data_IF_814092685025
#
_entry.id   IF_814092685025
#
_cell.length_a   1.000
_cell.length_b   1.000
_cell.length_c   1.000
_cell.angle_alpha   90.00
_cell.angle_beta   90.00
_cell.angle_gamma   90.00
#
_symmetry.space_group_name_H-M   'P 1'
#
loop_
_entity.id
_entity.type
_entity.pdbx_description
1 polymer ?
#
# COMPACT_ATOMS: atom_id res chain seq x y z
N UNK A 1 -11.25 11.02 6.11
CA UNK A 1 -10.30 9.70 6.78
C UNK A 1 -10.64 9.25 8.12
N UNK A 2 -10.60 10.18 9.49
CA UNK A 2 -10.84 9.89 10.58
C UNK A 2 -11.57 8.59 11.16
N UNK A 3 -13.06 8.58 9.85
CA UNK A 3 -13.50 7.60 11.22
C UNK A 3 -12.98 6.37 10.13
N UNK A 4 -12.24 5.83 9.42
CA UNK A 4 -11.70 5.05 8.63
C UNK A 4 -10.20 4.35 8.58
N UNK A 5 -9.86 5.34 8.73
CA UNK A 5 -7.84 5.14 9.32
C UNK A 5 -7.47 6.79 9.92
N UNK A 6 -7.38 7.12 10.74
CA UNK A 6 -7.46 8.33 11.78
C UNK A 6 -5.64 8.63 11.41
N UNK A 7 -5.06 7.82 11.32
CA UNK A 7 -3.21 8.46 11.46
C UNK A 7 -2.96 7.33 10.81
N UNK A 8 -1.67 8.36 9.83
CA UNK A 8 -0.67 7.90 9.46
C UNK A 8 0.81 8.08 9.65
N UNK A 9 1.57 7.67 9.43
CA UNK A 9 3.36 8.30 9.88
C UNK A 9 3.91 7.58 8.57
N UNK A 10 4.81 8.58 8.38
CA UNK A 10 6.21 8.16 7.07
C UNK A 10 7.50 8.52 7.62
N UNK A 11 7.69 7.92 7.06
CA UNK A 11 9.83 7.68 7.04
C UNK A 11 10.55 7.62 5.65
N UNK A 12 11.48 8.34 5.34
CA UNK A 12 12.43 9.06 4.27
C UNK A 12 13.60 8.29 4.48
N UNK A 13 13.88 6.98 4.35
CA UNK A 13 15.07 6.52 4.19
C UNK A 13 15.78 6.84 2.94
N UNK A 14 17.04 7.94 2.84
CA UNK A 14 17.95 8.29 1.46
C UNK A 14 19.30 7.22 1.55
N UNK A 15 19.92 7.33 0.46
CA UNK A 15 21.02 6.47 0.37
C UNK A 15 21.08 5.40 0.56
N UNK A 16 19.78 4.07 0.37
CA UNK A 16 19.68 2.62 0.46
C UNK A 16 19.84 2.33 -0.81
N UNK A 17 20.99 1.27 -0.88
CA UNK A 17 21.33 0.32 -1.53
C UNK A 17 20.46 -0.74 -1.61
N UNK A 18 18.91 -1.10 -2.41
CA UNK A 18 18.66 -2.25 -2.27
C UNK A 18 19.20 -2.96 -3.27
N UNK A 19 19.50 -4.47 -2.84
CA UNK A 19 19.75 -5.56 -3.90
C UNK A 19 18.77 -6.31 -4.40
N UNK A 20 18.47 -7.06 -5.25
CA UNK A 20 17.48 -8.17 -4.93
C UNK A 20 17.03 -8.82 -3.74
N UNK A 21 18.24 -9.42 -3.48
CA UNK A 21 18.05 -10.62 -1.74
C UNK A 21 17.38 -9.35 -0.73
N UNK A 22 18.36 -7.86 -0.82
CA UNK A 22 17.63 -7.10 0.39
C UNK A 22 16.46 -6.68 0.34
N UNK A 23 15.36 -6.49 -1.14
CA UNK A 23 14.47 -6.38 -1.35
C UNK A 23 13.57 -7.23 -1.13
N UNK A 24 13.51 -8.67 -1.34
CA UNK A 24 12.67 -9.69 -1.27
C UNK A 24 12.93 -9.88 0.52
N UNK A 25 14.25 -9.92 1.32
CA UNK A 25 13.94 -9.66 2.86
C UNK A 25 13.06 -8.86 3.30
N UNK A 26 13.12 -7.38 3.09
CA UNK A 26 12.50 -6.33 3.09
C UNK A 26 11.22 -6.44 3.08
N UNK A 27 10.90 -7.14 1.66
CA UNK A 27 9.18 -7.40 1.55
C UNK A 27 8.57 -8.81 2.66
N UNK A 28 9.62 -9.54 2.58
CA UNK A 28 9.36 -10.43 3.39
C UNK A 28 8.86 -10.31 4.79
N UNK A 29 10.10 -9.26 5.70
CA UNK A 29 9.79 -8.44 6.48
C UNK A 29 8.78 -7.64 7.08
N UNK A 30 8.19 -6.66 5.54
CA UNK A 30 6.90 -6.48 5.72
C UNK A 30 6.01 -7.15 5.95
N UNK A 31 5.74 -8.02 5.49
CA UNK A 31 4.27 -9.62 5.48
C UNK A 31 4.46 -9.90 6.78
N UNK A 32 5.43 -9.77 7.22
CA UNK A 32 5.62 -10.99 8.74
C UNK A 32 5.04 -9.62 9.54
N UNK A 33 5.47 -8.31 9.61
CA UNK A 33 4.51 -7.58 10.57
C UNK A 33 3.13 -7.41 9.88
N UNK A 34 2.93 -7.60 8.77
CA UNK A 34 1.40 -7.95 8.57
C UNK A 34 0.99 -8.65 9.23
N UNK A 35 1.54 -9.97 9.20
CA UNK A 35 0.91 -10.91 10.08
C UNK A 35 0.61 -10.98 11.59
N UNK A 36 1.53 -10.39 12.29
CA UNK A 36 1.70 -10.79 13.55
C UNK A 36 1.21 -9.12 14.24
N UNK A 37 2.06 -8.41 14.27
CA UNK A 37 1.75 -7.15 14.67
C UNK A 37 0.38 -5.72 14.55
N UNK A 38 0.73 -6.63 13.17
CA UNK A 38 -0.53 -5.06 12.61
C UNK A 38 -2.00 -6.12 12.33
N UNK A 39 -1.99 -7.92 12.96
CA UNK A 39 -3.22 -8.00 12.51
C UNK A 39 -4.00 -8.37 11.16
N UNK A 40 -2.75 -8.50 10.56
CA UNK A 40 -3.36 -8.82 9.23
C UNK A 40 -4.07 -7.53 8.20
N UNK A 41 -3.40 -6.61 8.87
CA UNK A 41 -3.27 -5.29 8.48
C UNK A 41 -4.75 -4.72 8.52
N UNK A 42 -5.48 -5.34 9.33
CA UNK A 42 -6.22 -5.08 10.11
C UNK A 42 -6.23 -3.32 11.14
N UNK A 43 -5.22 -3.74 11.62
CA UNK A 43 -4.46 -2.32 13.16
C UNK A 43 -3.48 -1.40 12.11
N UNK A 44 -2.68 -2.33 11.41
CA UNK A 44 -1.91 -1.31 10.43
C UNK A 44 -1.50 -1.82 9.64
N UNK A 45 -1.70 -0.82 8.27
CA UNK A 45 -1.10 -1.22 6.83
C UNK A 45 0.27 -0.57 6.64
N UNK A 46 0.87 -1.24 5.67
CA UNK A 46 2.39 -0.81 5.70
C UNK A 46 2.84 -0.62 4.43
N UNK A 47 2.82 0.56 3.47
CA UNK A 47 3.46 0.81 2.19
C UNK A 47 4.65 1.14 1.99
N UNK A 48 5.28 0.91 1.10
CA UNK A 48 6.66 1.15 0.87
C UNK A 48 6.69 1.62 -0.84
N UNK A 49 6.83 3.02 -1.06
CA UNK A 49 6.92 3.47 -2.15
C UNK A 49 8.59 3.46 -2.32
N UNK A 50 9.36 3.73 -3.71
CA UNK A 50 10.29 4.67 -4.66
C UNK A 50 10.22 6.32 -4.27
N UNK A 51 10.42 7.10 -3.86
CA UNK A 51 10.62 8.09 -3.31
C UNK A 51 11.40 9.09 -5.42
N UNK A 52 12.10 8.53 -5.57
CA UNK A 52 12.35 8.68 -6.49
C UNK A 52 11.00 8.86 -8.11
N UNK A 53 10.22 8.35 -7.38
CA UNK A 53 9.10 8.55 -8.75
C UNK A 53 8.28 8.82 -8.33
N UNK A 54 7.69 9.48 -7.07
CA UNK A 54 6.95 10.19 -6.52
C UNK A 54 7.01 11.72 -5.87
N UNK A 55 6.30 12.71 -6.30
CA UNK A 55 6.74 13.97 -5.74
C UNK A 55 5.63 14.89 -4.77
N UNK A 56 6.16 15.28 -3.22
CA UNK A 56 5.52 15.93 -2.94
C UNK A 56 4.49 17.33 -3.08
N UNK A 57 3.57 17.69 -2.02
CA UNK A 57 3.05 17.33 -1.06
C UNK A 57 2.53 16.33 -0.92
N UNK A 58 2.59 15.00 -0.19
CA UNK A 58 1.77 13.99 -0.36
C UNK A 58 0.62 14.18 1.03
N UNK A 59 -0.47 13.87 0.47
CA UNK A 59 -2.02 14.21 1.05
C UNK A 59 -2.44 12.14 1.87
N UNK A 60 -2.72 12.67 3.21
CA UNK A 60 -3.31 11.30 3.10
C UNK A 60 -5.10 11.54 3.30
N UNK A 61 -5.91 10.66 2.26
CA UNK A 61 -7.11 11.14 2.48
C UNK A 61 -8.01 10.15 1.83
N UNK A 62 -9.53 9.78 2.01
CA UNK A 62 -10.41 8.99 2.21
C UNK A 62 -11.42 9.90 1.01
N UNK A 63 -12.05 9.19 0.22
CA UNK A 63 -12.56 9.67 -0.81
C UNK A 63 -13.55 8.82 -1.25
N UNK A 64 -14.90 8.44 -1.76
CA UNK A 64 -15.64 7.43 -2.33
C UNK A 64 -15.30 6.52 -3.14
N UNK A 65 -14.86 5.08 -3.19
CA UNK A 65 -14.30 4.47 -4.57
C UNK A 65 -14.51 4.54 -5.73
N UNK A 66 -15.94 5.46 -6.19
CA UNK A 66 -16.32 5.85 -7.59
C UNK A 66 -15.53 7.18 -7.91
N UNK A 67 -14.46 8.34 -7.12
CA UNK A 67 -14.12 9.45 -6.93
C UNK A 67 -12.61 9.55 -7.28
N UNK A 68 -11.64 8.50 -7.19
CA UNK A 68 -10.34 8.38 -7.71
C UNK A 68 -10.34 7.30 -8.95
N UNK A 69 -9.34 7.13 -9.71
CA UNK A 69 -8.52 6.08 -10.42
C UNK A 69 -6.76 5.88 -10.22
N UNK A 70 -6.80 4.62 -10.23
CA UNK A 70 -5.33 4.10 -10.37
C UNK A 70 -5.33 2.71 -11.01
N UNK A 71 -3.99 2.59 -11.17
CA UNK A 71 -3.82 1.72 -12.00
C UNK A 71 -3.08 0.39 -11.07
N UNK A 72 -3.71 -0.52 -10.50
CA UNK A 72 -3.52 -1.52 -9.34
C UNK A 72 -2.00 -2.43 -9.79
N UNK A 73 -1.28 -2.70 -8.88
CA UNK A 73 0.02 -3.49 -8.93
C UNK A 73 0.03 -4.79 -9.88
N UNK A 74 0.74 -5.19 -10.53
CA UNK A 74 0.19 -6.23 -11.33
C UNK A 74 -1.11 -6.30 -12.27
N UNK A 75 -1.23 -4.97 -12.31
CA UNK A 75 -2.20 -4.57 -13.88
C UNK A 75 -2.12 -3.53 -14.48
N UNK A 76 -2.52 -3.50 -15.94
CA UNK A 76 -2.22 -3.06 -16.96
C UNK A 76 -3.11 -1.63 -17.13
N UNK A 77 -4.66 -1.89 -16.41
CA UNK A 77 -5.84 -1.16 -16.89
C UNK A 77 -5.84 -0.14 -15.65
N UNK A 78 -6.32 0.94 -15.67
CA UNK A 78 -6.74 1.87 -14.82
C UNK A 78 -7.71 1.73 -14.29
N UNK A 79 -8.41 1.59 -13.02
CA UNK A 79 -9.49 1.45 -12.57
C UNK A 79 -9.93 2.20 -11.90
N UNK A 80 -11.01 1.90 -10.89
CA UNK A 80 -11.51 3.37 -9.67
C UNK A 80 -11.44 1.90 -8.86
N UNK A 81 -12.06 2.47 -7.82
CA UNK A 81 -12.13 1.89 -6.01
C UNK A 81 -13.23 0.50 -6.29
N UNK A 82 -14.12 0.94 -7.15
CA UNK A 82 -15.04 -0.26 -6.96
C UNK A 82 -14.57 -1.37 -8.17
N UNK A 83 -14.14 -0.95 -8.70
CA UNK A 83 -13.30 -2.18 -9.96
C UNK A 83 -12.66 -2.67 -9.30
N UNK A 84 -11.71 -2.20 -8.68
CA UNK A 84 -10.38 -2.66 -8.00
C UNK A 84 -11.36 -3.57 -6.74
N UNK A 85 -12.06 -3.09 -6.02
CA UNK A 85 -12.56 -4.13 -4.77
C UNK A 85 -12.91 -5.56 -5.45
N UNK A 86 -14.39 -5.14 -6.74
CA UNK A 86 -14.44 -6.52 -7.41
C UNK A 86 -13.40 -6.97 -8.18
N UNK A 87 -12.37 -6.77 -8.78
CA UNK A 87 -11.54 -7.07 -9.44
C UNK A 87 -10.61 -8.45 -8.14
N UNK A 88 -9.95 -8.01 -6.95
CA UNK A 88 -9.33 -8.78 -6.06
C UNK A 88 -10.40 -9.26 -5.28
N UNK A 89 -11.53 -9.26 -5.17
CA UNK A 89 -12.70 -10.22 -4.09
C UNK A 89 -12.28 -11.52 -3.89
N UNK A 90 -11.79 -12.16 -5.21
CA UNK A 90 -11.50 -13.73 -5.11
C UNK A 90 -9.50 -13.93 -4.74
N UNK A 91 -9.20 -12.88 -4.55
CA UNK A 91 -7.66 -12.93 -4.56
C UNK A 91 -7.50 -13.31 -2.86
N UNK A 92 -7.04 -14.58 -2.13
CA UNK A 92 -7.08 -14.88 -1.06
C UNK A 92 -5.59 -14.49 -0.60
N UNK A 93 -4.86 -13.75 -1.16
CA UNK A 93 -4.04 -13.14 0.22
C UNK A 93 -4.24 -11.50 0.00
N UNK A 94 -5.06 -11.09 -0.63
CA UNK A 94 -5.55 -9.60 -0.31
C UNK A 94 -7.22 -9.78 0.17
N UNK A 95 -7.36 -10.95 0.98
CA UNK A 95 -8.46 -10.80 1.98
C UNK A 95 -8.33 -11.03 3.42
#
# INVERSE_FOLDING_TARGET
>A
VNQVRPFVVCAILRNVTLTKAGLASFIEFQDKLHHTLCRRRSLVAIGTHDLSKIQPPFVYDARPPKNFEFVPLGCDSQMNGEQVMAHFSSHLQLK
#
